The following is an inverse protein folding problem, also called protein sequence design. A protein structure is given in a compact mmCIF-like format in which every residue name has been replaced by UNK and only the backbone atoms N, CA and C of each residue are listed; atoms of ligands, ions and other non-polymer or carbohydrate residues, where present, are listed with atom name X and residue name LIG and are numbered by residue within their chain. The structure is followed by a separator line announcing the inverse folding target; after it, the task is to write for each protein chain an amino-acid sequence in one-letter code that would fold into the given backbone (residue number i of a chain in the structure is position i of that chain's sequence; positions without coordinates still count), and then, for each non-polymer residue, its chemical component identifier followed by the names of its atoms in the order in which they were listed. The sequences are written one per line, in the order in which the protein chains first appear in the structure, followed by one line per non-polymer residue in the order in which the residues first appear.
data_IF_118080782257
#
_entry.id   IF_118080782257
#
_cell.length_a   1.000
_cell.length_b   1.000
_cell.length_c   1.000
_cell.angle_alpha   90.00
_cell.angle_beta   90.00
_cell.angle_gamma   90.00
#
_symmetry.space_group_name_H-M   'P 1'
#
loop_
_entity.id
_entity.type
_entity.pdbx_description
1 polymer ?
#
# COMPACT_ATOMS: atom_id res chain seq x y z
N UNK A 1 -6.00 -14.32 -10.69
CA UNK A 1 -5.65 -12.68 -11.26
C UNK A 1 -3.80 -12.87 -11.36
N UNK A 2 -3.38 -12.99 -12.52
CA UNK A 2 -1.96 -12.76 -12.83
C UNK A 2 -1.51 -11.19 -12.60
N UNK A 3 -0.41 -10.89 -11.91
CA UNK A 3 0.23 -9.72 -11.73
C UNK A 3 1.58 -9.42 -11.68
N UNK A 4 2.38 -8.62 -12.08
CA UNK A 4 3.52 -8.56 -12.40
C UNK A 4 4.25 -8.44 -10.78
N UNK A 5 5.18 -8.89 -10.06
CA UNK A 5 5.69 -8.64 -8.66
C UNK A 5 6.56 -7.37 -8.82
N UNK A 6 6.40 -6.61 -7.88
CA UNK A 6 7.27 -5.91 -7.43
C UNK A 6 8.63 -6.03 -6.34
N UNK A 7 9.75 -5.60 -6.58
CA UNK A 7 10.79 -5.41 -5.65
C UNK A 7 9.69 -4.34 -4.35
N UNK A 8 10.97 -4.53 -3.27
CA UNK A 8 10.97 -3.31 -1.97
C UNK A 8 10.74 -2.03 -2.62
N UNK A 9 11.38 -1.70 -3.60
CA UNK A 9 11.52 -0.33 -3.70
C UNK A 9 10.51 -0.26 -4.91
N UNK A 10 9.60 -0.82 -5.32
CA UNK A 10 8.44 -0.72 -5.88
C UNK A 10 8.45 -0.67 -7.73
N UNK A 11 9.89 -1.03 -7.82
CA UNK A 11 10.19 -1.77 -9.13
C UNK A 11 9.50 -2.98 -9.61
N UNK A 12 9.68 -2.94 -10.98
CA UNK A 12 9.59 -4.67 -11.84
C UNK A 12 10.35 -5.53 -11.40
N UNK A 13 10.11 -6.68 -11.23
CA UNK A 13 10.86 -8.03 -11.36
C UNK A 13 10.67 -8.69 -12.70
N UNK A 14 11.84 -8.61 -13.29
CA UNK A 14 12.60 -9.53 -14.32
C UNK A 14 13.65 -10.67 -14.55
N UNK A 15 13.82 -11.68 -15.26
CA UNK A 15 14.50 -12.48 -15.40
C UNK A 15 14.46 -13.70 -14.78
N UNK A 16 13.09 -13.75 -14.18
CA UNK A 16 12.84 -15.65 -13.45
C UNK A 16 11.89 -16.08 -14.14
N UNK A 17 10.97 -15.45 -14.58
CA UNK A 17 10.45 -16.45 -15.37
C UNK A 17 8.29 -16.05 -14.85
N UNK A 18 8.02 -17.19 -14.27
CA UNK A 18 7.13 -17.26 -13.49
C UNK A 18 7.29 -16.45 -12.17
N UNK A 19 8.34 -17.17 -11.71
CA UNK A 19 8.26 -16.83 -9.98
C UNK A 19 8.30 -14.91 -9.99
N UNK A 20 8.33 -14.35 -11.59
CA UNK A 20 8.17 -13.02 -11.47
C UNK A 20 6.83 -12.44 -11.19
N UNK A 21 5.67 -13.37 -11.46
CA UNK A 21 4.56 -12.96 -11.26
C UNK A 21 3.69 -13.46 -10.06
N UNK A 22 2.81 -12.62 -9.47
CA UNK A 22 1.41 -13.53 -8.31
C UNK A 22 0.60 -13.95 -9.66
N UNK A 23 -0.05 -14.97 -8.66
CA UNK A 23 -0.80 -16.43 -9.40
C UNK A 23 -2.13 -16.63 -8.25
N UNK A 24 -2.98 -16.09 -8.83
CA UNK A 24 -4.09 -15.97 -7.79
C UNK A 24 -3.76 -16.31 -6.43
N UNK A 25 -3.37 -15.62 -5.61
CA UNK A 25 -2.76 -14.75 -4.33
C UNK A 25 -3.02 -13.68 -3.80
N UNK A 26 -3.82 -13.55 -2.54
CA UNK A 26 -4.07 -11.74 -2.12
C UNK A 26 -3.21 -10.53 -2.34
N UNK A 27 -1.91 -10.89 -2.32
CA UNK A 27 -0.96 -9.72 -2.69
C UNK A 27 -1.15 -9.27 -3.94
N UNK A 28 -1.60 -9.94 -4.76
CA UNK A 28 -1.93 -9.33 -6.27
C UNK A 28 -2.67 -8.54 -5.95
N UNK A 29 -4.07 -8.13 -5.86
CA UNK A 29 -5.50 -7.13 -5.80
C UNK A 29 -4.41 -5.95 -4.84
N UNK A 30 -3.83 -6.52 -3.49
CA UNK A 30 -2.98 -5.35 -2.69
C UNK A 30 -1.90 -4.57 -3.35
N UNK A 31 -1.00 -5.18 -4.21
CA UNK A 31 -0.26 -4.39 -5.29
C UNK A 31 -0.78 -3.30 -6.31
N UNK A 32 -2.27 -4.26 -7.14
CA UNK A 32 -2.96 -3.17 -7.43
C UNK A 32 -3.41 -1.80 -7.21
N UNK A 33 -4.24 -2.02 -5.90
CA UNK A 33 -4.37 -1.10 -5.21
C UNK A 33 -3.30 -0.17 -4.90
N UNK A 34 -2.08 -0.22 -4.75
CA UNK A 34 -1.14 0.79 -4.48
C UNK A 34 -0.90 1.27 -5.96
N UNK A 35 -0.90 0.88 -6.71
CA UNK A 35 -0.36 0.98 -8.63
C UNK A 35 -1.25 2.09 -8.42
N UNK A 36 -2.57 2.00 -8.33
CA UNK A 36 -3.70 2.53 -8.18
C UNK A 36 -3.86 4.03 -7.80
N UNK A 37 -3.34 4.05 -6.63
CA UNK A 37 -2.96 4.44 -5.67
C UNK A 37 -1.70 6.07 -5.95
N UNK A 38 -0.62 4.73 -6.37
CA UNK A 38 0.22 6.22 -7.30
C UNK A 38 -0.31 7.05 -8.89
N UNK A 39 -1.41 5.96 -9.00
CA UNK A 39 -1.36 6.86 -10.67
C UNK A 39 -2.42 7.79 -10.40
N UNK A 40 -1.98 9.30 -10.66
CA UNK A 40 -2.69 10.73 -10.55
C UNK A 40 -4.13 10.64 -11.90
N UNK A 41 -5.03 11.52 -11.71
CA UNK A 41 -6.27 11.15 -12.28
C UNK A 41 -5.47 12.78 -13.15
N UNK A 42 -5.89 11.85 -14.49
CA UNK A 42 -5.29 12.66 -15.75
C UNK A 42 -3.29 12.52 -16.09
N UNK A 43 -2.88 11.53 -15.18
CA UNK A 43 -1.33 11.09 -15.95
C UNK A 43 -1.77 9.88 -17.11
N UNK A 44 -2.49 9.36 -16.83
CA UNK A 44 -2.60 8.32 -18.35
C UNK A 44 -3.26 9.13 -19.36
N UNK A 45 -1.98 8.87 -20.13
CA UNK A 45 -2.66 9.36 -21.76
C UNK A 45 -3.28 8.60 -22.25
N UNK A 46 -3.70 7.40 -22.17
CA UNK A 46 -4.48 6.72 -22.94
C UNK A 46 -5.94 7.21 -22.11
N UNK A 47 -6.14 7.19 -21.15
CA UNK A 47 -7.47 7.09 -20.55
C UNK A 47 -7.41 8.45 -19.43
N UNK A 48 -7.50 9.74 -19.41
CA UNK A 48 -7.26 11.02 -18.74
C UNK A 48 -8.75 10.88 -17.45
N UNK A 49 -8.89 9.88 -16.99
CA UNK A 49 -10.75 9.74 -16.29
C UNK A 49 -10.31 8.71 -15.41
N UNK A 50 -9.07 8.39 -15.87
CA UNK A 50 -8.09 7.14 -14.82
C UNK A 50 -7.15 8.06 -13.82
N UNK A 51 -7.24 7.31 -12.49
CA UNK A 51 -6.08 7.63 -11.39
C UNK A 51 -7.12 8.24 -10.57
N UNK A 52 -5.75 8.41 -9.13
CA UNK A 52 -6.83 9.20 -8.18
C UNK A 52 -6.43 10.34 -7.96
N UNK A 53 -7.44 10.67 -7.55
CA UNK A 53 -7.76 12.72 -7.37
C UNK A 53 -6.87 13.34 -6.33
N UNK A 54 -5.66 13.33 -6.42
CA UNK A 54 -4.61 13.56 -5.54
C UNK A 54 -5.05 14.99 -5.18
N UNK A 55 -4.73 15.73 -6.64
CA UNK A 55 -4.97 17.34 -6.27
C UNK A 55 -6.63 18.01 -6.00
N UNK A 56 -7.40 17.28 -5.89
CA UNK A 56 -8.66 17.94 -6.12
C UNK A 56 -9.54 17.58 -4.62
N UNK A 57 -9.30 16.07 -4.55
CA UNK A 57 -10.20 15.59 -3.67
C UNK A 57 -9.61 15.15 -2.52
N UNK A 58 -8.50 15.03 -2.20
CA UNK A 58 -7.61 14.51 -1.15
C UNK A 58 -6.51 15.80 -0.74
N UNK A 59 -5.82 16.07 -1.60
CA UNK A 59 -4.57 17.08 -0.57
C UNK A 59 -5.07 18.50 -1.47
N UNK A 60 -6.28 18.95 -1.58
CA UNK A 60 -6.49 20.24 -2.14
C UNK A 60 -7.43 20.99 -0.27
N UNK A 61 -7.88 22.14 -1.04
CA UNK A 61 -8.67 23.04 0.21
C UNK A 61 -9.85 22.18 0.79
N UNK A 62 -10.09 21.99 2.15
CA UNK A 62 -11.50 21.42 2.73
C UNK A 62 -11.44 20.07 2.17
N UNK A 63 -10.13 19.44 2.00
CA UNK A 63 -10.70 18.27 1.61
C UNK A 63 -10.80 16.98 2.12
N UNK A 64 -11.04 17.56 3.89
CA UNK A 64 -10.70 16.67 5.26
C UNK A 64 -11.90 15.97 4.83
N UNK A 65 -13.47 16.14 4.79
CA UNK A 65 -14.56 15.34 4.80
C UNK A 65 -14.70 14.13 3.33
N UNK A 66 -13.93 14.60 2.09
CA UNK A 66 -13.97 14.09 1.10
C UNK A 66 -12.38 12.74 0.96
N UNK A 67 -11.58 13.07 1.53
CA UNK A 67 -10.62 12.46 1.09
C UNK A 67 -10.59 11.13 1.44
N UNK A 68 -11.17 10.70 2.52
CA UNK A 68 -11.30 9.13 2.68
C UNK A 68 -12.00 8.57 2.20
N UNK A 69 -13.32 9.10 1.79
CA UNK A 69 -14.43 8.48 0.62
C UNK A 69 -13.56 8.13 -0.37
N UNK A 70 -12.77 9.07 -1.24
CA UNK A 70 -12.18 8.83 -2.52
C UNK A 70 -11.74 8.06 -2.60
N UNK A 71 -10.64 7.60 -1.55
CA UNK A 71 -9.24 6.59 -1.19
C UNK A 71 -10.01 5.04 -1.06
N UNK A 72 -11.49 5.38 -0.21
CA UNK A 72 -12.12 3.82 0.04
C UNK A 72 -12.88 3.68 -1.23
N UNK A 73 -13.03 4.82 -2.22
CA UNK A 73 -14.16 4.24 -3.53
C UNK A 73 -12.38 3.13 -4.58
N UNK A 74 -11.27 4.13 -3.85
CA UNK A 74 -10.66 3.73 -5.30
C UNK A 74 -10.01 2.09 -4.51
N UNK A 75 -9.97 1.99 -3.23
CA UNK A 75 -9.62 1.05 -2.76
C UNK A 75 -10.62 -0.32 -3.14
N UNK A 76 -11.61 -0.27 -3.12
CA UNK A 76 -12.66 -0.81 -3.39
C UNK A 76 -13.12 -1.29 -4.74
N UNK A 77 -13.15 -0.26 -5.39
CA UNK A 77 -13.01 -0.34 -6.85
C UNK A 77 -11.97 -0.92 -7.91
N UNK A 78 -11.36 -1.56 -7.28
CA UNK A 78 -9.79 -2.65 -7.27
C UNK A 78 -10.30 -4.24 -8.02
N UNK A 79 -9.92 -4.46 -9.33
CA UNK A 79 -10.10 -5.78 -9.73
C UNK A 79 -9.97 -6.68 -8.33
N UNK A 80 -10.49 -7.40 -7.70
CA UNK A 80 -10.15 -8.61 -6.87
C UNK A 80 -10.34 -8.18 -5.42
N UNK A 81 -10.61 -7.10 -5.02
CA UNK A 81 -10.83 -6.77 -3.85
C UNK A 81 -12.65 -6.89 -3.75
N UNK A 82 -12.67 -7.37 -2.59
CA UNK A 82 -14.24 -8.36 -2.18
C UNK A 82 -14.78 -6.98 -1.17
N UNK A 83 -14.13 -6.78 -0.07
CA UNK A 83 -13.86 -5.61 0.99
C UNK A 83 -12.81 -4.79 1.52
N UNK A 84 -12.94 -4.00 1.99
CA UNK A 84 -12.11 -3.39 2.54
C UNK A 84 -12.30 -3.09 4.75
N UNK A 85 -11.74 -4.19 4.87
CA UNK A 85 -12.48 -4.89 6.41
C UNK A 85 -11.81 -3.46 7.40
N UNK A 86 -10.49 -2.97 7.29
CA UNK A 86 -10.28 -2.22 8.22
C UNK A 86 -9.47 -0.70 7.07
N UNK A 87 -9.32 0.24 7.22
CA UNK A 87 -8.89 1.29 6.85
C UNK A 87 -8.43 2.14 8.12
N UNK A 88 -7.15 2.90 7.65
CA UNK A 88 -6.77 3.93 8.54
C UNK A 88 -6.08 5.01 7.55
N UNK A 89 -5.80 6.35 7.67
CA UNK A 89 -5.48 7.49 7.28
C UNK A 89 -4.55 8.62 8.16
N UNK A 90 -3.30 8.56 7.69
CA UNK A 90 -2.95 10.00 8.28
C UNK A 90 -2.32 11.22 7.91
N UNK A 91 -2.82 12.34 8.10
CA UNK A 91 -2.38 13.27 7.01
C UNK A 91 -1.29 14.29 7.78
N UNK A 92 -0.13 14.41 7.18
CA UNK A 92 0.80 15.28 7.74
C UNK A 92 0.79 17.02 6.66
N UNK A 93 0.51 18.14 7.96
CA UNK A 93 0.41 19.00 6.80
C UNK A 93 1.76 19.96 6.64
N UNK A 94 2.64 19.26 7.19
CA UNK A 94 3.86 19.93 7.60
C UNK A 94 4.59 19.49 6.37
N UNK A 95 4.60 18.38 6.25
CA UNK A 95 5.40 17.41 4.65
C UNK A 95 4.54 17.53 3.36
N UNK A 96 3.00 17.85 3.72
CA UNK A 96 1.73 17.67 2.53
C UNK A 96 1.57 16.65 2.19
N UNK A 97 1.98 15.42 3.49
CA UNK A 97 1.90 14.13 2.50
C UNK A 97 1.13 13.50 3.44
N UNK A 98 0.18 12.30 3.01
CA UNK A 98 -0.86 11.71 3.20
C UNK A 98 -0.13 9.81 3.57
N UNK A 99 -0.75 9.18 4.72
CA UNK A 99 -0.51 7.58 4.89
C UNK A 99 -1.43 7.07 4.78
N UNK A 100 -1.48 5.89 4.64
CA UNK A 100 -3.05 5.00 4.19
C UNK A 100 -2.59 3.66 4.57
N UNK A 101 -3.17 3.35 5.41
CA UNK A 101 -3.33 1.71 5.98
C UNK A 101 -4.03 1.11 5.90
N UNK A 102 -4.67 0.29 4.85
CA UNK A 102 -5.97 -0.74 4.67
C UNK A 102 -5.73 -2.65 4.72
N UNK A 103 -6.63 -2.87 5.49
CA UNK A 103 -6.64 -4.36 5.55
C UNK A 103 -8.05 -4.49 4.44
N UNK A 104 -7.83 -5.24 3.22
CA UNK A 104 -8.82 -5.77 2.26
C UNK A 104 -8.80 -7.21 2.13
N UNK A 105 -10.15 -7.75 2.34
CA UNK A 105 -10.34 -9.10 1.96
C UNK A 105 -10.15 -9.30 0.23
N UNK A 106 -9.78 -10.19 -0.12
CA UNK A 106 -9.84 -10.39 -1.52
C UNK A 106 -10.35 -11.82 -2.21
N UNK A 107 -11.02 -12.02 -3.29
CA UNK A 107 -11.15 -13.17 -4.26
C UNK A 107 -10.44 -14.83 -3.31
N UNK A 108 -8.94 -14.02 -3.07
CA UNK A 108 -7.71 -15.28 -2.52
C UNK A 108 -7.31 -15.25 -1.45
N UNK A 109 -7.87 -14.65 -0.45
CA UNK A 109 -7.50 -13.96 1.13
C UNK A 109 -7.59 -13.13 1.70
N UNK A 110 -7.09 -12.42 2.42
CA UNK A 110 -7.20 -11.44 3.26
C UNK A 110 -6.05 -10.99 3.14
N UNK A 111 -5.64 -9.58 2.78
CA UNK A 111 -4.18 -8.65 2.43
C UNK A 111 -4.29 -7.29 3.29
N UNK A 112 -3.13 -7.12 3.35
CA UNK A 112 -2.83 -5.63 4.46
C UNK A 112 -2.00 -5.26 3.26
N UNK A 113 -1.97 -3.42 3.01
CA UNK A 113 -1.33 -3.12 2.29
C UNK A 113 -1.34 -1.31 2.77
N UNK A 114 0.00 -0.84 3.20
CA UNK A 114 0.74 0.12 3.16
C UNK A 114 1.02 1.34 1.89
N UNK A 115 0.54 2.71 1.72
CA UNK A 115 0.94 3.51 0.89
C UNK A 115 0.64 4.99 1.75
N UNK A 116 1.95 5.43 0.85
CA UNK A 116 2.21 6.60 1.05
C UNK A 116 2.42 7.60 -0.25
N UNK A 117 1.95 9.23 -0.03
CA UNK A 117 2.12 9.90 -1.28
C UNK A 117 3.62 10.51 -1.45
N UNK A 118 4.32 10.57 -0.14
CA UNK A 118 5.51 10.70 -0.16
C UNK A 118 6.93 10.17 -0.52
N UNK A 119 8.15 10.57 -0.34
CA UNK A 119 8.57 9.26 -0.31
C UNK A 119 8.50 8.37 0.76
N UNK A 120 8.58 7.25 0.42
CA UNK A 120 8.84 6.07 1.15
C UNK A 120 10.68 6.16 1.46
N UNK A 121 10.71 6.08 2.68
CA UNK A 121 12.31 5.88 2.91
C UNK A 121 12.65 4.76 2.62
N UNK A 122 13.59 4.73 1.69
CA UNK A 122 14.30 2.79 1.74
C UNK A 122 14.38 2.15 2.68
N UNK A 123 14.66 1.04 2.66
CA UNK A 123 15.39 0.36 3.71
C UNK A 123 16.75 0.29 4.33
N UNK A 124 17.43 1.32 3.11
CA UNK A 124 18.93 1.61 3.50
C UNK A 124 19.02 3.26 4.40
N UNK A 125 17.84 3.79 3.79
CA UNK A 125 17.34 5.40 4.36
C UNK A 125 16.79 4.95 6.19
N UNK A 126 15.98 4.12 5.96
CA UNK A 126 15.70 3.71 7.32
C UNK A 126 16.54 2.89 8.47
N UNK A 127 17.22 2.24 8.02
CA UNK A 127 18.27 1.58 8.10
C UNK A 127 19.69 2.49 8.74
N UNK A 128 19.68 3.42 8.64
CA UNK A 128 20.44 4.80 8.88
C UNK A 128 20.14 5.91 9.70
N UNK A 129 18.27 6.00 9.99
CA UNK A 129 17.53 6.55 11.31
C UNK A 129 17.30 6.09 12.31
N UNK A 130 17.36 4.16 12.17
CA UNK A 130 17.19 4.01 13.37
C UNK A 130 18.13 3.59 14.31
N UNK A 131 18.25 4.24 15.58
CA UNK A 131 18.76 4.07 16.69
C UNK A 131 19.21 2.52 17.46
N UNK A 132 18.29 1.80 17.28
CA UNK A 132 18.31 0.37 17.82
C UNK A 132 18.27 -0.63 16.76
N UNK A 133 18.32 -2.18 17.08
CA UNK A 133 17.64 -3.35 16.11
C UNK A 133 16.34 -3.32 16.00
N UNK A 134 16.32 -3.29 17.12
CA UNK A 134 14.58 -3.60 17.06
C UNK A 134 13.33 -2.36 16.20
N UNK A 135 13.95 -1.06 15.66
CA UNK A 135 13.68 -0.44 15.30
C UNK A 135 13.54 -0.34 13.70
N UNK A 136 14.89 -1.18 13.49
CA UNK A 136 15.34 -1.68 11.94
C UNK A 136 14.00 -2.43 11.62
N UNK A 137 13.83 -3.84 12.27
CA UNK A 137 13.23 -4.58 12.63
C UNK A 137 11.73 -4.17 12.23
N UNK A 138 11.33 -3.49 13.33
CA UNK A 138 9.71 -2.65 12.94
C UNK A 138 9.52 -2.03 11.62
N UNK A 139 10.34 -1.07 11.59
CA UNK A 139 10.75 -0.37 10.38
C UNK A 139 10.61 -1.13 8.92
N UNK A 140 11.42 -2.43 8.95
CA UNK A 140 11.64 -2.92 7.39
C UNK A 140 10.40 -3.65 7.35
N UNK A 141 10.03 -4.57 8.45
CA UNK A 141 8.44 -5.29 8.59
C UNK A 141 7.06 -4.64 9.08
N UNK A 142 7.18 -3.91 9.33
CA UNK A 142 5.82 -3.62 10.44
C UNK A 142 5.98 -4.07 11.60
N UNK A 143 5.46 -3.16 12.64
CA UNK A 143 5.41 -3.26 14.11
C UNK A 143 5.02 -5.03 14.42
N UNK A 144 5.75 -5.83 14.57
CA UNK A 144 5.78 -7.29 15.21
C UNK A 144 5.82 -7.36 16.90
N UNK A 145 4.66 -7.41 17.38
CA UNK A 145 4.59 -7.56 18.74
C UNK A 145 5.23 -8.73 19.61
N UNK A 146 6.12 -8.48 19.63
CA UNK A 146 7.20 -9.21 20.86
C UNK A 146 7.11 -9.39 21.93
N UNK A 147 5.74 -8.76 22.58
CA UNK A 147 5.07 -9.05 24.08
C UNK A 147 4.64 -10.56 24.28
N UNK A 148 4.12 -11.28 22.87
CA UNK A 148 3.95 -12.65 23.56
C UNK A 148 4.89 -13.68 22.75
N UNK A 149 5.81 -14.60 23.62
CA UNK A 149 6.88 -15.12 23.19
C UNK A 149 6.64 -16.75 23.35
N UNK A 150 5.23 -16.76 23.44
CA UNK A 150 4.35 -18.17 23.40
C UNK A 150 2.94 -18.18 22.85
N UNK A 151 2.66 -18.67 22.02
CA UNK A 151 1.61 -19.55 21.39
C UNK A 151 1.76 -19.86 19.85
N UNK A 152 2.64 -20.59 19.15
CA UNK A 152 1.96 -21.75 18.58
C UNK A 152 2.80 -22.86 18.71
N UNK A 153 1.85 -24.22 18.98
CA UNK A 153 2.12 -25.30 18.82
C UNK A 153 2.59 -26.46 17.49
N UNK A 154 3.48 -26.65 17.34
CA UNK A 154 4.30 -27.33 15.96
C UNK A 154 3.10 -28.68 16.13
N UNK A 155 2.40 -29.08 15.11
CA UNK A 155 2.33 -29.82 14.53
C UNK A 155 2.49 -29.78 12.67
#
# INVERSE_FOLDING_TARGET
MRYRKLDVNGDMMFGRGQADFYRDVPEAPAQAVKTRLFLRLGEWFLDTSDGTPWNTEILGAHTQNTRDAALRERIEGTTGVSSLDAYSSSYNSDTRSLSVSATITTSYGVSTLYYTNGQTKTSDQLAQEAETATDVIDAVYGQLDFSNPFQSGWL
#
